data_IF_951268547523
#
_entry.id   IF_951268547523
#
_cell.length_a   1.000
_cell.length_b   1.000
_cell.length_c   1.000
_cell.angle_alpha   90.00
_cell.angle_beta   90.00
_cell.angle_gamma   90.00
#
_symmetry.space_group_name_H-M   'P 1'
#
loop_
_entity.id
_entity.type
_entity.pdbx_description
1 polymer ?
#
# COMPACT_ATOMS: atom_id res chain seq x y z
N UNK A 1 -36.68 21.76 -10.60
CA UNK A 1 -35.40 21.31 -10.31
C UNK A 1 -36.01 19.81 -9.34
N UNK A 2 -37.09 19.62 -8.52
CA UNK A 2 -36.99 18.94 -7.74
C UNK A 2 -38.74 18.19 -7.84
N UNK A 3 -39.44 18.82 -8.18
CA UNK A 3 -40.69 18.70 -8.71
C UNK A 3 -41.57 17.28 -9.30
N UNK A 4 -40.52 16.82 -10.08
CA UNK A 4 -40.48 15.48 -10.75
C UNK A 4 -40.05 14.30 -10.33
N UNK A 5 -39.11 14.43 -8.99
CA UNK A 5 -38.60 13.34 -8.22
C UNK A 5 -38.51 14.06 -6.78
N UNK A 6 -40.03 13.42 -6.34
CA UNK A 6 -40.48 13.51 -5.17
C UNK A 6 -39.37 12.23 -4.30
N UNK A 7 -38.94 11.41 -4.01
CA UNK A 7 -38.18 10.71 -3.17
C UNK A 7 -37.31 11.55 -2.91
N UNK A 8 -36.23 11.88 -4.62
CA UNK A 8 -35.36 12.29 -4.46
C UNK A 8 -35.48 14.28 -2.81
N UNK A 9 -36.48 14.64 -3.27
CA UNK A 9 -37.16 15.52 -2.03
C UNK A 9 -36.92 15.11 -1.13
N UNK A 10 -38.04 13.99 -0.80
CA UNK A 10 -38.47 13.63 0.91
C UNK A 10 -36.28 13.29 1.63
N UNK A 11 -35.97 12.91 0.95
CA UNK A 11 -34.67 12.66 1.14
C UNK A 11 -33.53 13.73 1.73
N UNK A 12 -33.70 14.89 0.93
CA UNK A 12 -33.06 15.84 1.05
C UNK A 12 -33.48 16.78 2.36
N UNK A 13 -35.10 16.79 2.63
CA UNK A 13 -36.36 17.15 3.56
C UNK A 13 -35.36 16.29 4.91
N UNK A 14 -35.77 15.36 4.88
CA UNK A 14 -35.28 13.89 5.86
C UNK A 14 -33.66 14.58 6.18
N UNK A 15 -32.99 15.02 5.72
CA UNK A 15 -31.18 15.61 6.15
C UNK A 15 -31.43 16.87 6.36
N UNK A 16 -32.19 17.98 5.94
CA UNK A 16 -31.68 19.08 6.08
C UNK A 16 -31.98 19.61 7.30
N UNK A 17 -32.10 19.07 8.79
CA UNK A 17 -32.41 19.25 10.05
C UNK A 17 -31.05 18.12 10.53
N UNK A 18 -30.76 17.06 9.74
CA UNK A 18 -29.66 16.28 10.48
C UNK A 18 -28.23 16.96 10.86
N UNK A 19 -28.08 16.73 12.08
CA UNK A 19 -26.76 17.17 12.21
C UNK A 19 -25.40 16.79 11.50
N UNK A 20 -24.86 17.68 11.08
CA UNK A 20 -23.44 17.81 10.47
C UNK A 20 -22.10 17.21 11.24
N UNK A 21 -22.06 16.35 11.82
CA UNK A 21 -21.38 16.19 12.98
C UNK A 21 -20.03 15.64 12.35
N UNK A 22 -20.05 14.56 10.67
CA UNK A 22 -19.20 14.30 10.16
C UNK A 22 -18.20 14.87 9.16
N UNK A 23 -18.99 15.99 9.14
CA UNK A 23 -18.35 16.93 8.22
C UNK A 23 -17.83 17.90 9.27
N UNK A 24 -18.29 18.17 10.24
CA UNK A 24 -17.65 18.98 11.64
C UNK A 24 -16.30 18.62 11.64
N UNK A 25 -16.33 16.59 12.08
CA UNK A 25 -15.34 16.00 12.43
C UNK A 25 -14.29 16.78 11.70
N UNK A 26 -14.56 16.41 9.79
CA UNK A 26 -13.68 16.38 9.20
C UNK A 26 -13.12 17.74 8.95
N UNK A 27 -13.70 19.06 8.90
CA UNK A 27 -13.24 20.42 9.27
C UNK A 27 -12.99 20.54 10.06
N UNK A 28 -12.54 19.91 11.62
CA UNK A 28 -11.82 20.38 12.40
C UNK A 28 -10.52 19.95 12.13
N UNK A 29 -10.46 18.66 11.51
CA UNK A 29 -9.03 18.02 11.53
C UNK A 29 -8.68 18.98 10.41
N UNK A 30 -9.25 19.03 9.28
CA UNK A 30 -8.29 19.81 8.47
C UNK A 30 -7.71 21.47 9.11
N UNK A 31 -8.80 22.52 9.66
CA UNK A 31 -8.07 23.40 10.55
C UNK A 31 -6.97 23.28 11.34
N UNK A 32 -7.41 22.12 11.94
CA UNK A 32 -5.94 21.69 13.09
C UNK A 32 -4.45 21.52 12.22
N UNK A 33 -4.59 20.78 11.19
CA UNK A 33 -3.78 20.30 10.38
C UNK A 33 -3.04 21.29 9.78
N UNK A 34 -4.41 22.05 9.24
CA UNK A 34 -3.65 23.50 8.18
C UNK A 34 -2.68 24.58 8.99
N UNK A 35 -3.31 24.41 10.66
CA UNK A 35 -2.32 25.55 11.15
C UNK A 35 -1.30 25.15 11.86
N UNK A 36 -1.21 23.67 12.00
CA UNK A 36 0.23 23.10 12.52
C UNK A 36 0.55 22.81 11.32
N UNK A 37 0.63 22.93 9.79
CA UNK A 37 1.79 23.34 8.55
C UNK A 37 2.05 24.69 8.66
N UNK A 38 1.16 26.23 8.64
CA UNK A 38 1.51 26.88 8.79
C UNK A 38 2.54 27.08 10.18
N UNK A 39 2.51 27.12 10.71
CA UNK A 39 3.80 26.91 12.48
C UNK A 39 4.73 26.89 11.89
N UNK A 40 4.70 25.85 10.45
CA UNK A 40 6.34 25.74 10.04
C UNK A 40 7.35 26.25 9.60
N UNK A 41 6.57 27.41 9.34
CA UNK A 41 7.10 28.54 8.65
C UNK A 41 7.43 28.39 7.23
N UNK A 42 7.12 27.23 6.76
CA UNK A 42 6.85 26.81 5.62
C UNK A 42 5.85 27.81 4.60
N UNK A 43 6.62 28.33 3.02
CA UNK A 43 4.69 28.40 2.33
C UNK A 43 3.75 27.20 2.07
N UNK A 44 2.63 27.56 2.30
CA UNK A 44 1.49 26.62 2.69
C UNK A 44 0.16 27.08 1.50
N UNK A 45 -0.06 26.04 0.40
CA UNK A 45 -0.92 26.79 0.01
C UNK A 45 -2.34 25.77 0.19
N UNK A 46 -3.57 26.06 -0.30
CA UNK A 46 -4.57 25.16 0.43
C UNK A 46 -5.15 25.16 -1.18
N UNK A 47 -5.92 23.87 -1.53
CA UNK A 47 -6.58 23.49 -3.02
C UNK A 47 -7.68 22.64 -2.58
N UNK A 48 -9.17 22.83 -3.34
CA UNK A 48 -10.10 22.24 -3.55
C UNK A 48 -9.77 20.85 -4.60
N UNK A 49 -10.67 19.79 -3.96
CA UNK A 49 -10.60 18.61 -4.79
C UNK A 49 -11.45 18.90 -6.09
N UNK A 50 -11.94 19.70 -6.24
CA UNK A 50 -12.68 20.25 -7.28
C UNK A 50 -11.69 20.73 -8.82
N UNK A 51 -10.60 21.58 -8.04
CA UNK A 51 -9.69 22.63 -8.60
C UNK A 51 -8.48 20.96 -9.33
N UNK A 52 -8.40 20.09 -8.63
CA UNK A 52 -7.73 18.92 -8.93
C UNK A 52 -8.39 17.89 -9.88
N UNK A 53 -9.39 17.90 -9.72
CA UNK A 53 -10.41 16.77 -10.75
C UNK A 53 -10.10 18.00 -12.23
N UNK A 54 -10.60 18.94 -12.14
CA UNK A 54 -11.00 20.19 -12.93
C UNK A 54 -9.31 19.91 -13.49
N UNK A 55 -8.19 20.31 -13.08
CA UNK A 55 -6.48 20.30 -13.48
C UNK A 55 -6.65 18.73 -14.53
N UNK A 56 -6.82 18.06 -13.86
CA UNK A 56 -6.41 16.45 -13.97
C UNK A 56 -7.66 16.32 -15.48
N UNK A 57 -8.62 16.69 -15.75
CA UNK A 57 -9.52 16.46 -16.74
C UNK A 57 -9.03 17.46 -17.60
N UNK A 58 -8.76 18.50 -17.68
CA UNK A 58 -7.92 19.69 -18.39
C UNK A 58 -6.71 18.96 -19.16
N UNK A 59 -6.01 18.24 -18.34
CA UNK A 59 -5.01 17.98 -18.97
C UNK A 59 -4.77 16.12 -19.40
N UNK A 60 -5.91 15.60 -18.94
CA UNK A 60 -6.38 14.04 -19.79
C UNK A 60 -5.65 13.25 -19.02
N UNK A 61 -5.44 13.28 -18.02
CA UNK A 61 -4.90 12.23 -16.98
C UNK A 61 -5.68 11.50 -16.43
N UNK A 62 -5.23 10.09 -16.65
CA UNK A 62 -5.91 9.28 -16.03
C UNK A 62 -5.50 9.49 -14.38
N UNK A 63 -6.98 9.03 -13.58
CA UNK A 63 -6.90 9.12 -12.12
C UNK A 63 -5.98 7.90 -11.35
N UNK A 64 -5.00 8.91 -10.68
CA UNK A 64 -4.21 7.86 -10.09
C UNK A 64 -3.62 8.36 -8.79
N UNK A 65 -3.33 7.75 -7.65
CA UNK A 65 -3.13 8.96 -6.46
C UNK A 65 -1.58 9.71 -6.79
N UNK A 66 -0.89 9.20 -7.48
CA UNK A 66 0.65 10.09 -8.25
C UNK A 66 -0.09 11.40 -9.11
N UNK A 67 -1.37 10.75 -9.78
CA UNK A 67 -0.89 12.27 -10.62
C UNK A 67 -2.41 13.11 -9.83
N UNK A 68 -3.04 12.66 -9.54
CA UNK A 68 -4.28 13.19 -8.57
C UNK A 68 -2.92 14.65 -7.73
N UNK A 69 -1.51 13.94 -7.28
CA UNK A 69 -0.94 14.84 -6.46
C UNK A 69 -0.74 16.04 -7.52
N UNK A 70 -0.08 15.64 -8.35
CA UNK A 70 0.55 16.48 -9.79
C UNK A 70 -0.57 17.55 -10.07
N UNK A 71 -1.65 17.06 -10.04
CA UNK A 71 -2.78 18.15 -10.03
C UNK A 71 -3.36 18.96 -8.71
N UNK A 72 -2.83 18.98 -8.06
CA UNK A 72 -3.20 19.79 -6.52
C UNK A 72 -3.02 21.58 -7.03
N UNK A 73 -3.72 22.55 -6.99
CA UNK A 73 -3.21 23.74 -6.59
C UNK A 73 -3.48 24.57 -8.24
N UNK A 74 -2.69 25.70 -8.42
CA UNK A 74 -2.36 26.08 -9.79
C UNK A 74 -1.62 25.40 -10.83
N UNK A 75 -2.23 24.88 -11.79
CA UNK A 75 -1.23 24.18 -12.60
C UNK A 75 -1.43 24.85 -14.24
N UNK A 76 -0.26 24.84 -14.58
CA UNK A 76 -0.54 25.29 -15.76
C UNK A 76 -0.38 24.93 -17.15
N UNK A 77 0.43 23.62 -17.12
CA UNK A 77 0.78 22.28 -17.74
C UNK A 77 1.53 21.24 -17.16
N UNK A 78 1.27 20.08 -17.74
CA UNK A 78 1.67 19.12 -17.33
C UNK A 78 2.27 18.45 -18.56
N UNK A 79 3.47 17.62 -18.51
CA UNK A 79 4.07 17.37 -19.64
C UNK A 79 4.89 16.10 -18.84
N UNK A 80 5.60 15.04 -20.09
CA UNK A 80 6.27 13.89 -19.19
C UNK A 80 5.46 13.29 -18.25
N UNK A 81 4.11 13.00 -18.15
CA UNK A 81 3.90 12.35 -16.94
C UNK A 81 3.66 11.06 -17.14
N UNK A 82 4.04 10.34 -18.22
CA UNK A 82 4.35 8.81 -18.00
C UNK A 82 5.71 8.31 -17.66
N UNK A 83 5.81 9.30 -16.46
CA UNK A 83 7.02 8.47 -15.57
C UNK A 83 6.67 6.85 -14.65
N UNK A 84 7.58 6.08 -14.57
CA UNK A 84 7.52 5.01 -13.87
C UNK A 84 7.42 5.76 -12.09
N UNK A 85 6.49 5.13 -11.25
CA UNK A 85 6.30 5.74 -10.07
C UNK A 85 7.05 3.93 -9.24
N UNK A 86 7.08 4.54 -7.97
CA UNK A 86 7.17 3.54 -7.15
C UNK A 86 6.22 2.99 -6.22
N UNK A 87 5.38 2.20 -6.46
CA UNK A 87 4.28 1.82 -5.35
C UNK A 87 4.84 1.17 -4.38
N UNK A 88 4.81 1.35 -3.31
CA UNK A 88 4.76 1.26 -1.73
C UNK A 88 3.57 0.51 -1.43
N UNK A 89 3.45 -0.72 -0.85
CA UNK A 89 2.60 -1.46 -0.17
C UNK A 89 2.74 -2.19 1.43
N UNK A 90 2.30 -1.94 2.25
CA UNK A 90 2.40 -1.77 3.49
C UNK A 90 2.29 -3.56 3.78
N UNK A 91 3.01 -4.37 3.91
CA UNK A 91 2.88 -5.46 4.06
C UNK A 91 3.13 -6.19 5.71
N UNK A 92 3.07 -5.32 6.58
CA UNK A 92 3.38 -5.65 8.06
C UNK A 92 4.76 -5.86 8.62
N UNK A 93 5.24 -6.18 9.58
CA UNK A 93 6.17 -6.18 10.21
C UNK A 93 6.77 -7.36 10.95
N UNK A 94 5.33 -8.73 11.05
CA UNK A 94 5.16 -9.73 11.80
C UNK A 94 4.04 -9.31 12.51
N UNK A 95 3.88 -11.04 13.46
CA UNK A 95 2.55 -10.42 14.59
C UNK A 95 3.31 -9.98 15.39
N UNK A 96 2.76 -9.46 16.70
CA UNK A 96 2.95 -9.35 18.04
C UNK A 96 2.68 -10.76 18.98
N UNK A 97 1.52 -11.51 18.15
CA UNK A 97 1.57 -12.93 19.36
C UNK A 97 2.78 -13.63 18.51
N UNK A 98 3.08 -14.66 19.28
CA UNK A 98 4.01 -15.51 19.44
C UNK A 98 3.74 -16.84 19.80
N UNK A 99 2.60 -16.83 20.05
CA UNK A 99 1.91 -18.31 21.04
C UNK A 99 1.11 -18.75 19.38
N UNK A 100 1.41 -19.47 18.62
CA UNK A 100 -0.49 -19.71 17.80
C UNK A 100 -1.51 -20.24 18.20
N UNK A 101 -2.74 -20.22 18.60
CA UNK A 101 -3.37 -21.15 19.21
C UNK A 101 -4.54 -21.95 18.63
N UNK A 102 -4.91 -22.71 18.46
CA UNK A 102 -5.70 -23.73 17.82
C UNK A 102 -7.35 -22.85 18.03
N UNK A 103 -8.44 -23.36 17.39
CA UNK A 103 -9.50 -22.25 17.43
C UNK A 103 -10.22 -21.97 18.24
N UNK A 104 -10.11 -22.73 19.55
CA UNK A 104 -10.63 -22.86 20.89
C UNK A 104 -9.27 -22.17 22.19
N UNK A 105 -8.47 -21.23 21.17
CA UNK A 105 -7.60 -20.64 21.89
C UNK A 105 -6.72 -21.40 22.69
N UNK A 106 -6.25 -23.25 22.73
CA UNK A 106 -5.45 -23.60 23.18
C UNK A 106 -4.09 -23.51 22.53
N UNK A 107 -2.67 -23.62 23.04
CA UNK A 107 -1.58 -23.16 22.76
C UNK A 107 -1.13 -24.06 21.85
N UNK A 108 -0.85 -24.29 20.85
CA UNK A 108 -0.59 -25.42 19.49
C UNK A 108 1.26 -24.84 19.34
N UNK A 109 1.57 -24.16 19.35
CA UNK A 109 3.26 -24.10 19.11
C UNK A 109 3.54 -22.61 19.05
N UNK A 110 5.06 -22.58 19.42
CA UNK A 110 5.90 -21.29 19.47
C UNK A 110 6.49 -20.69 18.67
N UNK A 111 6.15 -19.67 17.83
CA UNK A 111 7.17 -18.70 17.14
C UNK A 111 8.40 -18.63 17.49
N UNK A 112 9.71 -19.00 16.98
CA UNK A 112 10.87 -18.62 17.37
C UNK A 112 11.38 -16.71 18.32
N UNK A 113 12.54 -16.51 19.07
CA UNK A 113 12.27 -15.54 19.70
C UNK A 113 13.40 -15.09 18.94
N UNK A 114 14.39 -15.71 17.82
CA UNK A 114 14.99 -15.16 17.09
C UNK A 114 14.19 -14.86 15.54
N UNK A 115 13.89 -13.09 15.47
CA UNK A 115 13.86 -12.56 14.67
C UNK A 115 14.19 -13.21 12.79
N UNK A 116 15.89 -13.34 13.05
CA UNK A 116 16.88 -13.59 12.12
C UNK A 116 17.34 -15.23 12.25
N UNK A 117 17.73 -15.98 11.13
CA UNK A 117 18.51 -17.24 11.62
C UNK A 117 19.28 -17.22 10.07
N UNK A 118 20.52 -17.00 9.79
CA UNK A 118 21.74 -17.16 9.04
C UNK A 118 21.70 -15.91 8.15
N UNK A 119 21.45 -14.96 8.83
CA UNK A 119 21.56 -13.40 8.44
C UNK A 119 20.48 -13.31 7.89
N UNK A 120 19.47 -13.99 7.39
CA UNK A 120 17.75 -14.23 6.81
C UNK A 120 16.37 -13.75 8.10
N UNK A 121 15.55 -12.92 8.15
CA UNK A 121 14.43 -13.19 8.58
C UNK A 121 13.26 -13.26 7.50
N UNK A 122 12.37 -13.75 7.70
CA UNK A 122 11.10 -13.79 7.32
C UNK A 122 10.48 -12.58 6.82
N UNK A 123 9.92 -12.69 5.27
CA UNK A 123 9.61 -11.19 4.42
C UNK A 123 10.91 -10.74 4.31
N UNK A 124 11.92 -11.19 4.32
CA UNK A 124 13.75 -10.67 3.76
C UNK A 124 12.87 -11.19 1.78
N UNK A 125 13.21 -9.77 1.27
CA UNK A 125 13.16 -10.32 -0.14
C UNK A 125 14.61 -10.62 -0.66
N UNK A 126 14.83 -12.28 -1.45
CA UNK A 126 16.08 -12.68 -1.77
C UNK A 126 15.65 -12.67 -3.22
N UNK A 127 16.99 -13.13 -3.95
CA UNK A 127 17.11 -14.19 -5.10
C UNK A 127 18.07 -15.19 -4.42
N UNK A 128 17.34 -16.44 -4.80
CA UNK A 128 17.89 -17.45 -4.44
C UNK A 128 18.67 -18.14 -6.31
N UNK A 129 19.60 -18.62 -5.82
CA UNK A 129 20.00 -19.63 -7.02
C UNK A 129 20.46 -21.21 -6.48
N UNK A 130 20.00 -21.60 -7.25
CA UNK A 130 20.22 -23.81 -6.55
C UNK A 130 20.58 -23.76 -7.88
N UNK A 131 22.09 -24.34 -7.62
CA UNK A 131 22.97 -24.66 -9.03
C UNK A 131 22.33 -26.41 -9.11
N UNK A 132 21.92 -26.75 -8.57
CA UNK A 132 22.00 -28.69 -8.66
C UNK A 132 20.71 -28.51 -8.12
N UNK A 133 20.13 -30.13 -8.46
CA UNK A 133 19.01 -31.06 -7.76
C UNK A 133 17.75 -30.43 -8.02
N UNK A 134 16.69 -31.28 -7.75
CA UNK A 134 15.27 -31.06 -8.28
C UNK A 134 14.54 -29.62 -8.24
N UNK A 135 15.33 -28.44 -7.56
CA UNK A 135 14.95 -27.41 -7.49
C UNK A 135 16.02 -26.49 -8.32
N UNK A 136 16.88 -26.79 -9.37
CA UNK A 136 17.43 -26.05 -9.97
C UNK A 136 17.30 -24.46 -10.36
N UNK A 137 17.31 -23.56 -10.43
CA UNK A 137 16.87 -22.43 -11.25
C UNK A 137 17.46 -21.11 -10.44
N UNK A 138 16.93 -20.19 -10.57
CA UNK A 138 16.98 -18.79 -10.24
C UNK A 138 15.70 -18.42 -9.75
N UNK A 139 15.50 -18.29 -8.55
CA UNK A 139 14.30 -17.55 -7.80
C UNK A 139 14.34 -16.17 -7.15
N UNK A 140 12.75 -15.21 -7.27
CA UNK A 140 13.38 -14.11 -6.87
C UNK A 140 11.66 -13.69 -6.16
N UNK A 141 11.82 -13.50 -4.67
CA UNK A 141 11.07 -13.47 -3.86
C UNK A 141 10.91 -13.44 -2.63
N UNK A 142 9.77 -13.33 -1.77
CA UNK A 142 10.00 -12.99 -0.52
C UNK A 142 10.09 -14.66 0.55
N UNK A 143 11.15 -14.51 1.24
CA UNK A 143 11.31 -15.65 1.78
C UNK A 143 10.71 -15.71 3.18
N UNK A 144 9.95 -17.37 3.91
CA UNK A 144 10.05 -17.64 5.15
C UNK A 144 11.07 -18.21 5.84
N UNK A 145 10.97 -17.79 6.66
CA UNK A 145 12.49 -18.34 7.37
C UNK A 145 12.10 -19.37 8.40
N UNK A 146 13.48 -20.31 8.19
CA UNK A 146 12.95 -21.67 9.30
C UNK A 146 14.64 -21.38 10.18
N UNK A 147 14.59 -22.13 10.98
CA UNK A 147 15.79 -22.02 11.87
C UNK A 147 17.05 -23.33 11.73
N UNK A 148 16.01 -24.34 10.75
CA UNK A 148 17.00 -25.27 9.92
C UNK A 148 18.03 -24.57 8.68
N UNK A 149 17.75 -23.49 8.29
CA UNK A 149 18.25 -23.04 7.19
C UNK A 149 17.73 -23.47 6.10
N UNK A 150 16.34 -24.01 6.31
CA UNK A 150 15.52 -24.41 5.10
C UNK A 150 14.34 -23.63 4.73
N UNK A 151 14.74 -22.51 3.83
CA UNK A 151 14.02 -21.70 3.47
C UNK A 151 12.63 -22.12 2.23
N UNK A 152 11.50 -21.40 2.69
CA UNK A 152 10.84 -21.42 1.35
C UNK A 152 10.51 -19.90 0.51
N UNK A 153 10.37 -20.03 -0.84
CA UNK A 153 10.36 -18.10 -0.96
C UNK A 153 9.01 -18.69 -2.20
N UNK A 154 8.47 -17.56 -1.50
CA UNK A 154 7.44 -16.77 -2.67
C UNK A 154 7.91 -16.47 -3.70
N UNK A 155 7.09 -16.76 -4.92
CA UNK A 155 7.60 -16.45 -6.29
C UNK A 155 5.93 -16.39 -6.67
N UNK A 156 6.24 -15.30 -8.06
CA UNK A 156 4.96 -15.33 -8.29
C UNK A 156 4.21 -16.49 -8.82
N UNK A 157 4.45 -17.34 -9.10
CA UNK A 157 4.36 -18.48 -9.69
C UNK A 157 4.15 -19.51 -8.68
N UNK A 158 4.78 -19.35 -7.47
CA UNK A 158 4.15 -20.58 -6.40
C UNK A 158 4.96 -20.21 -5.25
N UNK A 159 4.96 -21.49 -4.50
CA UNK A 159 6.47 -21.23 -3.00
C UNK A 159 7.18 -22.67 -3.55
N UNK A 160 8.11 -21.98 -3.46
CA UNK A 160 9.67 -22.95 -3.75
C UNK A 160 9.67 -23.54 -2.42
N UNK A 161 9.64 -24.38 -1.96
CA UNK A 161 10.25 -24.70 -0.82
C UNK A 161 11.54 -25.34 -0.05
N UNK A 162 11.77 -25.58 0.62
CA UNK A 162 13.10 -26.04 1.61
C UNK A 162 14.66 -25.42 0.48
N UNK A 163 14.56 -24.34 0.13
CA UNK A 163 16.03 -23.73 -0.36
C UNK A 163 16.87 -23.39 0.76
N UNK A 164 18.06 -24.17 0.81
CA UNK A 164 19.06 -23.43 1.73
C UNK A 164 19.49 -22.27 2.08
N UNK A 165 19.93 -21.45 2.79
CA UNK A 165 20.29 -20.21 2.93
C UNK A 165 21.08 -19.58 2.41
N UNK A 166 22.30 -20.56 2.21
CA UNK A 166 23.67 -20.37 1.87
C UNK A 166 23.49 -20.14 -0.29
N UNK A 167 22.29 -20.52 -0.56
CA UNK A 167 22.06 -20.21 -2.53
C UNK A 167 20.95 -19.28 -2.37
N UNK A 168 20.64 -18.17 -1.23
CA UNK A 168 20.11 -17.09 -1.27
C UNK A 168 20.96 -15.76 -1.00
N UNK A 169 21.28 -15.12 -1.70
CA UNK A 169 20.87 -13.58 -1.89
C UNK A 169 19.64 -12.51 -1.35
N UNK A 170 20.49 -11.95 -0.24
CA UNK A 170 19.80 -10.67 0.36
C UNK A 170 19.23 -9.49 -0.48
N UNK A 171 18.19 -9.31 -0.82
CA UNK A 171 17.92 -7.45 -2.15
C UNK A 171 16.95 -6.46 -1.37
N UNK A 172 16.14 -7.29 -0.32
CA UNK A 172 15.97 -5.97 0.57
C UNK A 172 15.54 -6.84 1.48
N UNK A 173 15.27 -5.99 3.02
CA UNK A 173 15.00 -6.14 4.16
C UNK A 173 13.49 -5.85 4.10
N UNK A 174 13.05 -7.03 5.14
CA UNK A 174 11.56 -7.36 6.01
C UNK A 174 11.41 -5.78 6.38
N UNK A 175 11.40 -4.59 5.88
CA UNK A 175 11.03 -3.00 6.73
C UNK A 175 9.63 -2.76 6.77
N UNK A 176 8.35 -3.98 6.57
CA UNK A 176 7.11 -3.73 6.55
C UNK A 176 6.91 -3.17 5.21
N UNK A 177 7.61 -3.31 4.16
CA UNK A 177 7.11 -2.33 2.84
C UNK A 177 7.51 -3.29 1.48
N UNK A 178 6.49 -3.66 0.90
CA UNK A 178 6.40 -3.74 -0.61
C UNK A 178 6.63 -2.92 -1.25
N UNK A 179 7.75 -3.29 -2.53
CA UNK A 179 8.17 -2.28 -3.55
C UNK A 179 7.64 -2.64 -4.97
N UNK A 180 7.39 -2.00 -5.88
CA UNK A 180 7.33 -2.42 -7.04
C UNK A 180 7.01 -1.34 -7.97
N UNK A 181 7.91 -1.04 -9.26
CA UNK A 181 7.66 -0.09 -10.17
C UNK A 181 6.68 -0.33 -10.78
N UNK A 182 5.92 0.75 -11.12
CA UNK A 182 5.03 0.52 -11.77
C UNK A 182 4.66 2.17 -13.19
N UNK A 183 4.52 1.91 -14.14
CA UNK A 183 4.38 2.81 -14.79
C UNK A 183 2.91 3.18 -14.77
N UNK A 184 2.56 4.61 -14.93
CA UNK A 184 1.13 5.45 -14.78
C UNK A 184 0.45 4.71 -15.97
N UNK A 185 -0.01 4.03 -15.94
CA UNK A 185 -1.21 3.72 -17.57
C UNK A 185 -2.80 4.16 -16.82
N UNK A 186 -2.78 4.71 -18.03
CA UNK A 186 -5.21 4.84 -17.55
C UNK A 186 -5.16 3.61 -17.36
N UNK A 187 -6.21 4.08 -16.09
CA UNK A 187 -6.73 2.43 -15.55
C UNK A 187 -7.63 1.74 -16.69
N UNK A 188 -6.97 0.21 -17.19
CA UNK A 188 -8.28 -0.45 -17.52
C UNK A 188 -7.72 -1.10 -16.09
N UNK A 189 -9.40 -1.35 -15.58
CA UNK A 189 -9.93 -2.03 -14.24
C UNK A 189 -9.48 -3.44 -14.98
N UNK A 190 -8.77 -3.98 -13.49
CA UNK A 190 -8.69 -5.34 -12.64
C UNK A 190 -7.40 -5.35 -11.75
N UNK A 191 -8.04 -5.55 -10.65
CA UNK A 191 -7.26 -6.10 -9.60
C UNK A 191 -7.15 -7.57 -9.72
N UNK A 192 -5.71 -8.52 -9.83
CA UNK A 192 -6.45 -9.69 -9.47
C UNK A 192 -6.83 -9.77 -8.05
N UNK A 193 -7.15 -10.53 -7.77
CA UNK A 193 -7.39 -11.46 -6.46
C UNK A 193 -6.38 -12.09 -5.63
#
# INVERSE_FOLDING_TARGET
FLAQDPGRLARIEAQRQAPLRDAAAVNSVRWALWNRLRSTGLPVEVGTGGRTKWNRTRFGLPKTHALDALCVGAVDAVEGWQRPVLAIHATGRGGYQRTRLTRDGFPRGYLTRRKRHLGFQTGDLVEAVVARGKKEGRYRGRVAVRASGSFNVQTPTGVVQGVHARSCRLLQRADGYGYVQTTQRGAALSSPA
#
